data_IF_954201875428
#
_entry.id   IF_954201875428
#
_cell.length_a   1.000
_cell.length_b   1.000
_cell.length_c   1.000
_cell.angle_alpha   90.00
_cell.angle_beta   90.00
_cell.angle_gamma   90.00
#
_symmetry.space_group_name_H-M   'P 1'
#
loop_
_entity.id
_entity.type
_entity.pdbx_description
1 polymer ?
#
# COMPACT_ATOMS: atom_id res chain seq x y z
N UNK A 1 -12.08 39.78 35.79
CA UNK A 1 -11.46 38.77 35.65
C UNK A 1 -11.73 38.29 34.14
N UNK A 2 -10.45 38.30 33.79
CA UNK A 2 -10.85 37.07 32.40
C UNK A 2 -10.58 35.77 32.10
N UNK A 3 -11.54 35.16 31.53
CA UNK A 3 -11.54 33.82 31.64
C UNK A 3 -11.14 32.89 30.75
N UNK A 4 -9.63 33.21 30.32
CA UNK A 4 -9.44 32.43 29.30
C UNK A 4 -10.03 30.95 28.96
N UNK A 5 -10.62 31.24 28.01
CA UNK A 5 -10.45 30.07 27.11
C UNK A 5 -9.25 29.13 26.87
N UNK A 6 -8.98 28.52 26.91
CA UNK A 6 -7.62 27.23 26.30
C UNK A 6 -8.34 26.71 25.16
N UNK A 7 -7.91 27.63 24.05
CA UNK A 7 -8.55 26.84 22.83
C UNK A 7 -7.13 25.63 22.72
N UNK A 8 -7.09 24.79 22.81
CA UNK A 8 -6.46 24.07 21.74
C UNK A 8 -5.68 24.44 20.10
N UNK A 9 -4.58 24.49 19.74
CA UNK A 9 -4.52 24.51 18.63
C UNK A 9 -5.60 23.68 17.73
N UNK A 10 -6.34 23.95 16.86
CA UNK A 10 -6.64 23.63 15.61
C UNK A 10 -5.58 23.23 14.56
N UNK A 11 -5.43 22.01 15.27
CA UNK A 11 -4.49 21.34 13.68
C UNK A 11 -4.92 21.60 12.74
N UNK A 12 -4.05 22.12 11.92
CA UNK A 12 -4.63 22.24 10.43
C UNK A 12 -4.52 20.89 9.64
N UNK A 13 -6.04 20.78 9.64
CA UNK A 13 -6.28 19.59 8.81
C UNK A 13 -6.47 20.03 7.49
N UNK A 14 -6.32 19.02 6.33
CA UNK A 14 -6.41 18.57 5.41
C UNK A 14 -7.96 18.27 5.03
N UNK A 15 -8.46 18.66 3.40
CA UNK A 15 -9.88 18.06 3.15
C UNK A 15 -9.69 16.50 3.19
N UNK A 16 -8.77 15.56 3.20
CA UNK A 16 -8.04 14.20 3.32
C UNK A 16 -8.15 14.03 4.78
N UNK A 17 -7.78 14.38 5.40
CA UNK A 17 -7.69 14.54 6.91
C UNK A 17 -9.53 14.69 7.94
N UNK A 18 -9.97 15.09 7.08
CA UNK A 18 -11.66 15.71 7.72
C UNK A 18 -12.01 14.23 6.96
N UNK A 19 -12.25 14.28 6.40
CA UNK A 19 -13.19 12.94 5.56
C UNK A 19 -12.55 11.53 6.07
N UNK A 20 -11.27 11.52 7.15
CA UNK A 20 -10.79 10.50 7.74
C UNK A 20 -11.31 10.24 9.14
N UNK A 21 -11.13 11.44 9.35
CA UNK A 21 -11.96 12.13 10.88
C UNK A 21 -13.31 11.20 11.04
N UNK A 22 -14.14 11.68 9.94
CA UNK A 22 -15.67 11.85 10.06
C UNK A 22 -16.08 10.01 9.09
N UNK A 23 -15.11 9.35 9.17
CA UNK A 23 -15.20 7.78 8.58
C UNK A 23 -15.45 6.98 9.78
N UNK A 24 -14.33 7.39 10.91
CA UNK A 24 -14.10 6.72 11.75
C UNK A 24 -15.09 7.62 13.27
N UNK A 25 -15.88 8.57 13.14
CA UNK A 25 -17.31 8.67 13.70
C UNK A 25 -18.41 7.44 13.32
N UNK A 26 -18.20 6.75 14.74
CA UNK A 26 -19.45 5.61 14.80
C UNK A 26 -20.80 6.19 14.89
N UNK A 27 -20.61 6.98 15.76
CA UNK A 27 -21.91 8.14 16.04
C UNK A 27 -22.39 9.29 15.28
N UNK A 28 -23.78 9.51 14.94
CA UNK A 28 -24.21 10.64 14.52
C UNK A 28 -24.39 11.82 14.99
N UNK A 29 -24.33 11.76 16.78
CA UNK A 29 -24.03 13.21 17.62
C UNK A 29 -22.76 13.68 17.46
N UNK A 30 -21.63 13.15 16.53
CA UNK A 30 -20.23 13.92 16.61
C UNK A 30 -20.36 14.38 15.04
N UNK A 31 -21.33 14.51 14.02
CA UNK A 31 -21.04 14.80 12.55
C UNK A 31 -20.97 16.76 13.44
N UNK A 32 -19.97 16.87 12.11
CA UNK A 32 -19.47 18.60 11.58
C UNK A 32 -20.76 18.94 11.59
N UNK A 33 -21.07 20.25 12.14
CA UNK A 33 -22.12 21.38 11.76
C UNK A 33 -21.64 21.80 10.34
N UNK A 34 -20.50 22.29 9.79
CA UNK A 34 -19.69 23.06 9.08
C UNK A 34 -18.56 22.81 8.98
N UNK A 35 -18.25 22.38 7.59
CA UNK A 35 -16.73 21.90 6.88
C UNK A 35 -16.47 23.27 5.80
N UNK A 36 -15.41 23.66 6.04
CA UNK A 36 -14.85 25.25 5.50
C UNK A 36 -13.62 24.65 4.77
N UNK A 37 -13.89 24.69 3.65
CA UNK A 37 -12.62 23.82 2.86
C UNK A 37 -11.99 25.07 1.66
N UNK A 38 -10.76 25.95 2.70
CA UNK A 38 -9.86 26.29 1.34
C UNK A 38 -9.38 26.67 0.58
N UNK A 39 -9.45 27.91 -0.92
CA UNK A 39 -9.14 27.48 -1.95
C UNK A 39 -7.21 26.59 -1.97
N UNK A 40 -7.18 25.36 -2.71
CA UNK A 40 -5.74 24.70 -2.68
C UNK A 40 -4.54 25.80 -3.00
N UNK A 41 -4.02 25.66 -2.72
CA UNK A 41 -2.09 25.88 -2.46
C UNK A 41 -1.75 26.83 -4.40
N UNK A 42 -2.42 25.73 -5.16
CA UNK A 42 -1.67 25.92 -6.00
C UNK A 42 -3.03 26.81 -6.79
N UNK A 43 -4.25 27.10 -5.70
CA UNK A 43 -5.60 28.04 -7.18
C UNK A 43 -5.66 29.01 -8.28
N UNK A 44 -3.95 29.36 -7.86
CA UNK A 44 -3.74 30.64 -8.79
C UNK A 44 -2.24 30.76 -9.58
N UNK A 45 -2.24 29.22 -10.09
CA UNK A 45 -0.49 28.90 -10.45
C UNK A 45 -0.81 28.81 -12.27
N UNK A 46 0.08 28.90 -12.95
CA UNK A 46 0.11 29.16 -13.72
C UNK A 46 0.20 27.74 -14.54
N UNK A 47 0.50 26.43 -13.63
CA UNK A 47 1.14 25.27 -13.99
C UNK A 47 -0.90 24.08 -13.41
N UNK A 48 -1.36 24.16 -15.07
CA UNK A 48 -2.81 23.43 -15.20
C UNK A 48 -2.33 21.84 -15.48
N UNK A 49 -1.52 21.30 -14.81
CA UNK A 49 -1.35 20.13 -14.66
C UNK A 49 -1.73 19.02 -13.88
N UNK A 50 -2.55 19.54 -12.92
CA UNK A 50 -3.67 18.97 -12.46
C UNK A 50 -4.65 18.44 -13.44
N UNK A 51 -4.10 17.73 -14.58
CA UNK A 51 -5.48 17.17 -15.60
C UNK A 51 -6.56 18.20 -15.36
N UNK A 52 -6.91 19.40 -16.06
CA UNK A 52 -8.63 19.66 -16.05
C UNK A 52 -9.19 18.48 -16.98
N UNK A 53 -10.03 17.53 -16.86
CA UNK A 53 -11.27 17.22 -17.63
C UNK A 53 -12.32 16.38 -16.42
N UNK A 54 -13.35 16.94 -17.11
CA UNK A 54 -15.13 17.18 -16.92
C UNK A 54 -15.39 17.64 -15.59
N UNK A 55 -15.96 19.25 -16.13
CA UNK A 55 -16.73 19.79 -14.57
C UNK A 55 -18.19 19.05 -14.71
N UNK A 56 -18.87 18.06 -15.74
CA UNK A 56 -20.28 17.94 -15.70
C UNK A 56 -20.35 16.51 -14.41
N UNK A 57 -19.24 15.61 -13.90
CA UNK A 57 -19.36 15.10 -12.76
C UNK A 57 -18.31 15.08 -11.68
N UNK A 58 -18.58 16.17 -11.00
CA UNK A 58 -18.21 15.97 -9.18
C UNK A 58 -18.70 15.31 -8.55
N UNK A 59 -18.21 14.23 -8.50
CA UNK A 59 -18.42 13.38 -7.18
C UNK A 59 -17.34 13.31 -6.32
N UNK A 60 -17.86 13.42 -4.85
CA UNK A 60 -17.21 12.80 -3.58
C UNK A 60 -15.60 12.07 -4.10
N UNK A 61 -16.02 10.99 -4.72
CA UNK A 61 -15.29 10.21 -4.93
C UNK A 61 -14.10 10.78 -6.91
N UNK A 62 -14.22 11.88 -6.83
CA UNK A 62 -13.31 12.42 -8.04
C UNK A 62 -12.79 13.78 -7.78
N UNK A 63 -12.75 13.93 -6.28
CA UNK A 63 -11.67 15.14 -6.13
C UNK A 63 -10.85 14.97 -6.85
N UNK A 64 -9.87 16.10 -6.77
CA UNK A 64 -8.53 16.58 -7.32
C UNK A 64 -7.51 16.73 -6.30
N UNK A 65 -6.51 16.38 -6.32
CA UNK A 65 -5.47 16.39 -5.59
C UNK A 65 -4.84 17.11 -4.54
N UNK A 66 -5.18 18.74 -5.39
CA UNK A 66 -5.13 20.01 -5.27
C UNK A 66 -5.80 20.06 -3.67
N UNK A 67 -7.46 19.93 -4.15
CA UNK A 67 -8.78 19.56 -3.35
C UNK A 67 -8.79 18.84 -2.15
N UNK A 68 -7.97 17.69 -2.50
CA UNK A 68 -7.81 16.91 -0.83
C UNK A 68 -6.80 17.43 0.04
N UNK A 69 -6.00 17.88 -0.59
CA UNK A 69 -4.83 18.42 0.00
C UNK A 69 -4.69 19.79 1.00
N UNK A 70 -6.16 20.63 -0.21
CA UNK A 70 -6.66 21.65 0.55
C UNK A 70 -6.86 21.97 1.75
N UNK A 71 -6.25 22.79 2.71
CA UNK A 71 -6.76 23.12 3.98
C UNK A 71 -8.08 23.26 4.31
N UNK A 72 -8.63 22.95 5.49
CA UNK A 72 -10.10 22.89 5.56
C UNK A 72 -10.42 22.55 7.38
N UNK A 73 -10.98 23.46 7.45
CA UNK A 73 -11.69 24.01 8.92
C UNK A 73 -12.84 23.10 9.47
N UNK A 74 -12.97 22.73 10.81
CA UNK A 74 -13.75 21.70 11.12
C UNK A 74 -14.73 22.26 12.61
N UNK A 75 -16.02 22.73 11.81
CA UNK A 75 -17.05 23.62 13.22
C UNK A 75 -18.00 22.55 13.77
N UNK A 76 -18.14 22.39 15.39
CA UNK A 76 -19.13 21.52 15.66
C UNK A 76 -20.48 22.25 16.29
N UNK A 77 -21.21 22.05 16.08
CA UNK A 77 -22.63 23.10 17.32
C UNK A 77 -22.21 22.25 18.30
N UNK A 78 -22.11 22.72 19.41
CA UNK A 78 -22.42 22.82 20.61
C UNK A 78 -23.89 23.25 20.70
N UNK A 79 -24.86 22.49 20.93
CA UNK A 79 -26.25 22.91 20.90
C UNK A 79 -26.43 23.23 22.76
N UNK A 80 -26.55 24.63 22.53
CA UNK A 80 -26.53 25.63 23.76
C UNK A 80 -27.93 25.37 24.66
N UNK A 81 -28.53 24.16 24.48
CA UNK A 81 -29.81 24.02 25.33
C UNK A 81 -29.79 23.47 26.20
N UNK A 82 -28.80 22.81 26.89
CA UNK A 82 -28.49 22.38 28.25
C UNK A 82 -27.56 22.82 28.94
N UNK A 83 -27.61 23.77 29.81
CA UNK A 83 -26.40 23.84 31.18
C UNK A 83 -26.76 22.77 32.14
N UNK A 84 -24.87 22.74 31.75
CA UNK A 84 -24.43 21.93 33.44
C UNK A 84 -23.88 20.37 32.82
N UNK A 85 -23.01 19.89 33.02
CA UNK A 85 -22.26 18.63 33.21
C UNK A 85 -22.03 17.69 32.24
N UNK A 86 -20.95 17.96 30.89
CA UNK A 86 -20.64 16.71 31.14
C UNK A 86 -19.07 17.52 30.55
N UNK A 87 -18.34 16.70 31.81
CA UNK A 87 -16.85 16.80 31.89
C UNK A 87 -16.21 16.57 30.66
N UNK A 88 -14.98 17.55 31.06
CA UNK A 88 -14.18 18.06 29.62
C UNK A 88 -12.77 16.43 29.35
N UNK A 89 -13.42 15.43 30.96
CA UNK A 89 -12.57 13.47 30.63
C UNK A 89 -13.20 13.09 29.04
N UNK A 90 -14.76 13.45 28.99
CA UNK A 90 -15.38 12.83 27.68
C UNK A 90 -14.62 13.41 26.19
N UNK A 91 -13.83 14.07 26.10
CA UNK A 91 -12.81 14.28 24.94
C UNK A 91 -11.60 14.13 25.20
N UNK A 92 -11.38 13.49 26.21
CA UNK A 92 -9.77 12.88 26.67
C UNK A 92 -9.54 11.07 26.18
N UNK A 93 -10.66 10.21 25.91
CA UNK A 93 -10.73 9.11 25.52
C UNK A 93 -10.75 8.70 24.10
N UNK A 94 -9.06 9.29 23.40
CA UNK A 94 -8.99 8.70 22.12
C UNK A 94 -7.42 9.03 22.12
N UNK A 95 -6.22 8.59 22.94
CA UNK A 95 -4.71 8.11 23.37
C UNK A 95 -4.51 7.27 24.16
N UNK A 96 -4.19 6.15 23.60
CA UNK A 96 -3.02 4.96 24.03
C UNK A 96 -1.73 5.56 23.86
N UNK A 97 -1.34 6.40 23.92
CA UNK A 97 -0.06 6.90 24.16
C UNK A 97 0.44 6.29 25.87
N UNK A 98 1.48 5.08 25.17
CA UNK A 98 2.62 4.63 26.45
C UNK A 98 3.24 5.53 27.19
N UNK A 99 2.58 6.14 28.17
CA UNK A 99 4.07 6.91 28.92
C UNK A 99 4.93 6.16 29.68
N UNK A 100 6.14 6.14 29.94
CA UNK A 100 6.79 5.61 31.14
C UNK A 100 6.75 6.71 31.59
N UNK A 101 6.33 6.83 32.71
CA UNK A 101 6.49 7.32 34.24
C UNK A 101 7.58 7.27 34.21
N UNK A 102 8.66 8.26 34.28
CA UNK A 102 9.98 8.37 35.28
C UNK A 102 9.56 8.95 36.95
N UNK A 103 9.89 8.42 37.71
CA UNK A 103 10.04 8.51 39.29
C UNK A 103 11.12 9.30 39.66
N UNK A 104 10.73 10.97 39.83
CA UNK A 104 11.68 11.11 40.25
C UNK A 104 11.70 11.21 41.84
N UNK A 105 13.48 10.52 42.21
CA UNK A 105 13.61 10.55 43.31
C UNK A 105 15.01 11.51 43.71
N UNK A 106 14.53 12.02 44.55
CA UNK A 106 15.98 12.73 45.25
C UNK A 106 17.52 12.85 45.12
N UNK A 107 17.98 14.03 45.42
CA UNK A 107 18.93 14.30 44.93
C UNK A 107 20.51 13.02 45.56
N UNK A 108 21.62 13.02 44.85
CA UNK A 108 22.93 13.16 46.06
C UNK A 108 24.01 13.53 44.44
N UNK A 109 25.10 13.39 44.84
CA UNK A 109 26.19 14.71 45.01
C UNK A 109 26.61 15.04 43.75
N UNK A 110 27.31 15.73 43.27
CA UNK A 110 28.61 16.25 42.48
C UNK A 110 29.55 15.49 42.55
N UNK A 111 30.34 14.47 41.55
CA UNK A 111 31.26 14.24 41.28
C UNK A 111 31.77 14.26 39.60
N UNK A 112 32.88 15.10 39.01
CA UNK A 112 33.37 15.40 37.87
C UNK A 112 33.90 14.05 38.05
N UNK A 113 34.13 13.53 36.51
CA UNK A 113 34.95 12.60 35.81
C UNK A 113 34.67 12.55 34.36
N UNK A 114 35.38 12.74 33.84
CA UNK A 114 35.81 12.45 32.18
C UNK A 114 35.46 11.40 32.11
N UNK A 115 34.97 10.93 30.94
CA UNK A 115 34.30 9.63 30.47
C UNK A 115 34.31 9.74 28.36
N UNK A 116 35.70 9.41 28.02
CA UNK A 116 35.86 9.06 26.88
C UNK A 116 34.96 8.85 26.00
N UNK A 117 34.96 8.94 25.07
CA UNK A 117 34.41 8.74 23.79
C UNK A 117 34.60 7.48 23.30
N UNK A 118 33.97 6.40 23.72
CA UNK A 118 34.06 4.91 22.79
C UNK A 118 32.70 4.66 23.06
N UNK A 119 32.02 4.38 22.39
CA UNK A 119 30.53 3.77 21.88
C UNK A 119 30.71 3.29 20.54
N UNK A 120 31.07 2.24 20.75
CA UNK A 120 31.07 0.84 19.91
C UNK A 120 29.84 1.17 18.96
N UNK A 121 29.62 1.26 18.12
CA UNK A 121 28.84 1.35 17.27
C UNK A 121 28.82 -0.49 16.95
N UNK A 122 28.19 -1.21 17.29
CA UNK A 122 27.64 -2.52 16.94
C UNK A 122 27.27 -2.14 15.24
N UNK A 123 27.99 -2.04 14.51
CA UNK A 123 28.09 -2.58 13.23
C UNK A 123 26.97 -3.69 12.69
N UNK A 124 26.41 -3.88 11.85
CA UNK A 124 25.34 -4.64 11.47
C UNK A 124 26.56 -6.10 10.80
N UNK A 125 26.56 -7.14 11.61
CA UNK A 125 27.25 -8.56 11.01
C UNK A 125 26.68 -8.77 9.73
N UNK A 126 26.57 -7.50 8.76
CA UNK A 126 26.40 -8.00 7.52
C UNK A 126 27.89 -8.79 6.66
N UNK A 127 27.97 -10.44 6.22
CA UNK A 127 29.23 -10.59 5.93
C UNK A 127 29.72 -9.66 4.86
N UNK A 128 30.84 -9.32 5.31
CA UNK A 128 31.80 -8.20 4.17
C UNK A 128 31.68 -8.50 2.79
N UNK A 129 31.02 -9.90 2.55
CA UNK A 129 31.29 -10.20 1.02
C UNK A 129 29.76 -10.44 0.08
N UNK A 130 28.73 -9.96 0.93
CA UNK A 130 27.28 -9.57 0.27
C UNK A 130 27.42 -7.89 0.04
N UNK A 131 27.79 -7.76 -1.05
CA UNK A 131 28.06 -6.71 -1.60
C UNK A 131 26.73 -6.77 -2.41
N UNK A 132 25.60 -5.83 -1.78
CA UNK A 132 24.21 -5.86 -2.76
C UNK A 132 24.56 -5.55 -4.40
N UNK A 133 25.16 -6.41 -5.52
CA UNK A 133 25.70 -6.46 -6.87
C UNK A 133 24.25 -5.58 -7.73
N UNK A 134 23.63 -4.76 -7.22
CA UNK A 134 22.76 -3.72 -8.05
C UNK A 134 23.62 -3.68 -9.50
N UNK A 135 24.15 -4.60 -10.12
CA UNK A 135 24.43 -4.55 -11.22
C UNK A 135 23.93 -3.63 -12.36
N UNK A 136 24.62 -2.62 -13.05
CA UNK A 136 24.06 -2.58 -14.15
C UNK A 136 22.88 -2.85 -15.21
N UNK A 137 22.87 -4.44 -14.59
CA UNK A 137 21.32 -5.35 -15.29
C UNK A 137 19.76 -5.51 -14.83
N UNK A 138 19.90 -4.22 -14.01
CA UNK A 138 18.59 -4.00 -13.38
C UNK A 138 17.88 -2.79 -13.48
N UNK A 139 18.55 -1.78 -14.40
CA UNK A 139 17.90 -0.73 -15.24
C UNK A 139 17.84 -1.47 -16.62
N UNK A 140 16.17 -2.02 -17.26
CA UNK A 140 16.17 -2.14 -18.63
C UNK A 140 16.86 -1.50 -19.21
N UNK A 141 17.57 -2.43 -20.07
CA UNK A 141 18.66 -1.70 -21.00
C UNK A 141 17.75 -0.58 -21.99
N UNK A 142 16.82 -1.06 -22.59
CA UNK A 142 15.37 -0.32 -23.16
C UNK A 142 15.21 1.15 -22.32
N UNK A 143 15.51 1.03 -21.16
CA UNK A 143 15.67 2.49 -20.40
C UNK A 143 15.98 3.38 -21.29
N UNK A 144 17.30 2.92 -21.54
CA UNK A 144 18.41 4.17 -22.38
C UNK A 144 18.05 4.30 -23.82
N UNK A 145 17.49 3.59 -24.18
CA UNK A 145 16.96 3.82 -26.23
C UNK A 145 15.58 4.81 -26.05
N UNK A 146 15.10 4.62 -24.87
CA UNK A 146 13.78 5.17 -24.86
C UNK A 146 13.09 6.80 -25.39
N UNK A 147 14.20 7.55 -25.40
CA UNK A 147 14.30 9.06 -25.70
C UNK A 147 14.81 9.57 -26.64
N UNK A 148 15.43 8.58 -27.99
CA UNK A 148 16.24 9.10 -28.99
C UNK A 148 15.29 8.65 -30.47
N UNK A 149 14.31 8.26 -30.34
CA UNK A 149 12.98 8.21 -31.21
C UNK A 149 11.52 8.11 -30.48
N UNK A 150 10.84 9.00 -31.62
CA UNK A 150 9.61 9.70 -31.19
C UNK A 150 8.62 10.68 -30.36
N UNK A 151 8.64 11.62 -31.05
CA UNK A 151 7.29 12.81 -30.86
C UNK A 151 6.94 13.64 -30.91
N UNK A 152 6.11 14.35 -31.73
CA UNK A 152 6.21 15.85 -32.17
C UNK A 152 5.44 17.23 -31.08
N UNK A 153 5.88 16.77 -29.76
CA UNK A 153 5.40 17.62 -28.66
C UNK A 153 6.69 17.52 -27.33
N UNK A 154 7.85 16.70 -27.55
CA UNK A 154 8.65 16.79 -26.92
C UNK A 154 9.86 17.13 -27.00
N UNK A 155 10.46 18.33 -26.30
CA UNK A 155 11.59 19.51 -26.13
C UNK A 155 12.45 18.07 -26.77
N UNK A 156 13.21 18.54 -27.98
CA UNK A 156 15.09 18.06 -29.16
C UNK A 156 15.74 18.14 -27.25
N UNK A 157 16.27 17.45 -26.42
CA UNK A 157 17.01 16.75 -25.73
C UNK A 157 17.75 15.40 -25.26
N UNK A 158 18.46 14.95 -25.96
CA UNK A 158 18.89 13.52 -25.68
C UNK A 158 18.89 13.32 -24.47
N UNK A 159 18.99 12.48 -23.83
CA UNK A 159 19.25 12.21 -22.19
C UNK A 159 19.71 10.65 -22.31
N UNK A 160 21.16 10.97 -21.29
CA UNK A 160 21.60 9.50 -21.71
C UNK A 160 21.88 8.87 -20.12
N UNK A 161 22.34 7.36 -20.58
CA UNK A 161 22.48 7.16 -19.69
C UNK A 161 22.98 6.94 -17.98
N UNK A 162 24.26 7.57 -18.18
CA UNK A 162 24.51 8.45 -16.60
C UNK A 162 23.66 9.49 -16.39
N UNK A 163 22.77 10.66 -17.23
CA UNK A 163 21.90 11.46 -16.53
C UNK A 163 20.58 10.05 -15.92
N UNK A 164 20.23 9.23 -16.58
CA UNK A 164 19.42 8.84 -15.85
C UNK A 164 19.28 8.19 -14.36
N UNK A 165 20.31 7.71 -14.60
CA UNK A 165 21.31 6.69 -13.41
C UNK A 165 21.30 7.51 -12.22
N UNK A 166 21.63 9.24 -12.52
CA UNK A 166 21.41 10.27 -12.04
C UNK A 166 19.95 10.90 -11.21
N UNK A 167 18.76 10.64 -12.20
CA UNK A 167 17.78 10.97 -12.08
C UNK A 167 16.86 9.80 -11.15
N UNK A 168 17.55 8.60 -11.13
CA UNK A 168 16.80 7.53 -10.43
C UNK A 168 17.49 7.78 -9.39
N UNK A 169 18.56 8.05 -9.12
CA UNK A 169 19.35 8.13 -7.78
C UNK A 169 19.00 9.20 -6.57
N UNK A 170 18.41 10.39 -7.44
CA UNK A 170 17.46 11.56 -6.92
C UNK A 170 15.93 11.12 -6.52
N UNK A 171 15.47 10.06 -7.11
CA UNK A 171 14.29 9.45 -6.95
C UNK A 171 14.45 8.53 -5.38
N UNK A 172 15.44 8.14 -5.74
CA UNK A 172 15.87 6.87 -4.77
C UNK A 172 15.95 7.84 -3.16
N UNK A 173 17.03 8.77 -3.09
CA UNK A 173 17.33 9.86 -2.17
C UNK A 173 16.16 10.53 -1.43
N UNK A 174 15.17 11.08 -2.23
CA UNK A 174 14.23 11.39 -2.19
C UNK A 174 12.69 10.73 -1.08
N UNK A 175 12.94 9.44 -1.37
CA UNK A 175 12.32 8.53 -0.53
C UNK A 175 12.81 8.06 1.09
N UNK A 176 14.25 8.16 1.55
CA UNK A 176 15.21 8.63 2.44
C UNK A 176 14.96 9.82 3.08
N UNK A 177 14.93 11.61 2.23
CA UNK A 177 14.92 12.73 2.97
C UNK A 177 13.71 12.96 1.99
N UNK A 178 12.83 13.04 3.02
CA UNK A 178 11.14 13.80 2.71
C UNK A 178 11.55 15.28 2.82
N UNK A 179 11.29 16.22 2.03
CA UNK A 179 10.49 17.63 1.77
C UNK A 179 9.34 17.79 1.51
N UNK A 180 8.34 18.90 2.33
CA UNK A 180 7.29 19.56 1.63
C UNK A 180 7.27 19.59 0.08
N UNK A 181 8.04 19.84 -0.93
CA UNK A 181 7.82 20.45 -1.94
C UNK A 181 8.84 19.75 -2.61
N UNK A 182 8.68 19.25 -3.89
CA UNK A 182 9.67 18.65 -4.89
C UNK A 182 10.93 19.43 -4.79
N UNK A 183 10.68 20.43 -5.61
CA UNK A 183 12.19 21.40 -5.75
C UNK A 183 12.60 22.20 -4.40
N UNK A 184 12.43 22.06 -3.27
CA UNK A 184 13.50 21.93 -1.88
C UNK A 184 14.60 21.50 -2.21
N UNK A 185 14.62 20.34 -3.00
CA UNK A 185 15.91 19.16 -2.68
C UNK A 185 17.38 20.44 -3.99
N UNK A 186 16.46 21.53 -4.49
CA UNK A 186 17.37 22.76 -5.20
C UNK A 186 17.95 23.82 -4.70
N UNK A 187 17.17 23.85 -3.16
CA UNK A 187 17.26 25.23 -2.66
C UNK A 187 18.71 25.28 -2.13
N UNK A 188 18.99 26.77 -2.06
CA UNK A 188 20.42 27.33 -2.06
C UNK A 188 20.58 27.85 -1.03
N UNK A 189 19.66 28.13 0.17
CA UNK A 189 19.70 28.79 1.49
C UNK A 189 20.42 28.00 2.20
N UNK A 190 20.87 28.52 3.12
CA UNK A 190 21.98 27.91 4.12
C UNK A 190 21.62 26.80 5.07
N UNK A 191 20.54 26.57 5.00
CA UNK A 191 19.84 25.83 6.29
C UNK A 191 18.67 24.93 5.52
N UNK A 192 18.70 24.87 4.13
CA UNK A 192 18.26 24.08 3.14
C UNK A 192 18.54 23.60 2.28
N UNK A 193 19.72 23.63 2.21
CA UNK A 193 21.05 23.40 0.77
C UNK A 193 21.20 21.51 0.60
N UNK A 194 20.72 21.28 0.00
CA UNK A 194 21.07 19.48 -0.77
C UNK A 194 21.85 19.32 -1.13
N UNK A 195 23.31 19.68 -0.93
CA UNK A 195 24.15 19.76 -1.73
C UNK A 195 24.42 18.58 -2.94
N UNK A 196 23.97 17.30 -2.46
CA UNK A 196 24.15 15.77 -3.09
C UNK A 196 22.60 16.08 -4.52
N UNK A 197 21.83 17.21 -4.15
CA UNK A 197 21.06 17.16 -5.33
C UNK A 197 21.50 17.74 -6.38
N UNK A 198 21.98 19.16 -6.23
CA UNK A 198 21.84 20.39 -6.98
C UNK A 198 23.03 20.00 -7.62
N UNK A 199 24.45 19.49 -6.99
CA UNK A 199 25.56 19.05 -7.40
C UNK A 199 25.28 18.05 -8.71
N UNK A 200 24.60 17.40 -8.62
CA UNK A 200 24.75 16.11 -9.32
C UNK A 200 23.57 16.39 -10.79
N UNK A 201 22.44 16.97 -10.54
CA UNK A 201 21.82 17.70 -11.30
C UNK A 201 20.88 18.43 -11.39
N UNK A 202 20.36 19.59 -12.53
CA UNK A 202 19.90 21.14 -12.62
C UNK A 202 18.49 20.68 -11.93
N UNK A 203 17.54 21.44 -11.13
CA UNK A 203 16.32 21.36 -11.67
C UNK A 203 15.91 21.80 -12.92
N UNK A 204 15.86 22.29 -13.56
CA UNK A 204 15.77 22.49 -14.89
C UNK A 204 15.81 21.56 -15.91
N UNK A 205 16.60 20.38 -15.40
CA UNK A 205 17.30 19.33 -16.22
C UNK A 205 16.38 17.54 -15.87
N UNK A 206 16.68 17.95 -14.23
CA UNK A 206 15.19 16.71 -13.47
C UNK A 206 14.37 16.92 -13.82
N UNK A 207 13.81 18.37 -13.97
CA UNK A 207 11.88 18.22 -14.76
C UNK A 207 11.94 17.78 -16.05
N UNK A 208 12.77 18.30 -17.02
CA UNK A 208 12.70 18.09 -18.26
C UNK A 208 12.93 16.70 -18.42
N UNK A 209 13.52 15.72 -17.57
CA UNK A 209 13.22 14.27 -17.71
C UNK A 209 11.90 13.84 -17.34
N UNK A 210 11.68 14.25 -15.58
CA UNK A 210 10.99 13.81 -15.35
C UNK A 210 9.25 13.77 -16.18
N UNK A 211 9.40 15.05 -17.18
CA UNK A 211 8.57 15.50 -17.82
C UNK A 211 7.90 14.78 -18.98
N UNK A 212 9.38 14.16 -19.68
CA UNK A 212 9.12 13.68 -20.66
C UNK A 212 9.72 11.87 -21.16
N UNK A 213 9.42 11.67 -19.57
CA UNK A 213 9.62 9.83 -19.45
C UNK A 213 8.28 8.95 -20.05
N UNK A 214 8.94 8.20 -21.10
CA UNK A 214 8.18 7.27 -21.50
C UNK A 214 8.83 5.56 -21.40
N UNK A 215 7.96 4.56 -21.62
CA UNK A 215 8.32 3.23 -21.20
C UNK A 215 7.71 2.33 -22.54
N UNK A 216 7.01 3.04 -23.49
CA UNK A 216 6.31 2.30 -24.62
C UNK A 216 6.70 3.14 -25.58
N UNK A 217 6.72 2.89 -27.07
CA UNK A 217 6.14 3.78 -27.93
C UNK A 217 4.90 4.16 -28.34
N UNK A 218 4.73 5.15 -28.31
CA UNK A 218 2.98 5.71 -28.61
C UNK A 218 2.39 5.38 -29.92
N UNK A 219 3.19 5.17 -30.63
CA UNK A 219 3.16 4.88 -32.45
C UNK A 219 2.72 3.78 -32.51
N UNK A 220 2.67 2.62 -31.33
CA UNK A 220 2.57 1.18 -31.77
C UNK A 220 1.36 0.48 -31.14
N UNK A 221 1.08 1.42 -29.95
CA UNK A 221 -0.36 1.54 -29.26
C UNK A 221 -1.64 0.94 -29.66
N UNK A 222 -2.06 1.51 -30.32
CA UNK A 222 -3.22 1.30 -31.43
C UNK A 222 -4.41 1.82 -30.35
N UNK A 223 -5.64 0.11 -30.85
CA UNK A 223 -6.67 0.86 -29.48
C UNK A 223 -6.32 -0.80 -28.65
N UNK A 224 -5.37 -0.78 -27.77
CA UNK A 224 -4.66 -1.56 -27.19
C UNK A 224 -5.45 -1.72 -25.52
N UNK A 225 -6.43 -3.09 -25.78
CA UNK A 225 -7.41 -2.91 -24.43
C UNK A 225 -6.71 -2.90 -22.85
N UNK A 226 -5.66 -2.85 -22.65
CA UNK A 226 -4.38 -2.53 -21.79
C UNK A 226 -4.29 -0.88 -20.94
N UNK A 227 -5.25 -0.39 -19.98
CA UNK A 227 -4.95 0.83 -19.90
C UNK A 227 -3.49 0.99 -19.46
N UNK A 228 -2.77 0.10 -19.35
CA UNK A 228 -1.16 0.33 -18.55
C UNK A 228 -0.60 0.14 -20.10
N UNK A 229 -0.64 0.12 -20.92
CA UNK A 229 0.14 -0.30 -22.10
C UNK A 229 1.47 0.76 -22.21
N UNK A 230 1.24 1.68 -21.56
CA UNK A 230 2.13 2.64 -22.03
C UNK A 230 3.36 2.22 -20.76
N UNK A 231 2.99 1.72 -19.97
CA UNK A 231 3.94 1.63 -19.36
C UNK A 231 3.92 -0.28 -18.69
N UNK A 232 3.59 -1.15 -19.80
CA UNK A 232 3.26 -2.37 -19.41
C UNK A 232 4.57 -3.01 -20.06
N UNK A 233 5.74 -2.71 -20.76
CA UNK A 233 7.05 -2.88 -21.01
C UNK A 233 7.96 -3.12 -19.87
N UNK A 234 7.59 -1.88 -18.71
CA UNK A 234 8.02 -1.45 -17.50
C UNK A 234 7.92 -2.61 -16.90
N UNK A 235 6.60 -2.62 -16.67
CA UNK A 235 6.06 -3.44 -15.63
C UNK A 235 6.46 -5.65 -15.58
N UNK A 236 6.50 -5.61 -17.04
CA UNK A 236 7.16 -7.28 -17.65
C UNK A 236 8.93 -7.22 -17.40
N UNK A 237 9.33 -6.37 -17.55
CA UNK A 237 10.77 -6.05 -17.19
C UNK A 237 11.10 -6.26 -15.62
N UNK A 238 10.81 -5.58 -15.36
CA UNK A 238 10.40 -5.58 -13.56
C UNK A 238 10.27 -7.35 -13.34
N UNK A 239 8.76 -7.52 -13.99
CA UNK A 239 8.92 -8.62 -13.01
C UNK A 239 9.34 -9.90 -13.04
N UNK A 240 10.07 -9.45 -14.49
CA UNK A 240 10.96 -10.66 -15.00
C UNK A 240 12.39 -10.63 -13.83
N UNK A 241 12.60 -9.50 -13.94
CA UNK A 241 13.56 -8.54 -12.86
C UNK A 241 13.62 -9.30 -10.85
N UNK A 242 12.33 -8.84 -10.54
CA UNK A 242 11.87 -9.10 -9.71
C UNK A 242 12.10 -11.30 -9.25
N UNK A 243 11.43 -11.66 -10.40
CA UNK A 243 11.13 -13.29 -10.14
C UNK A 243 12.83 -13.70 -10.63
N UNK A 244 13.65 -13.44 -11.44
CA UNK A 244 14.75 -13.86 -11.43
C UNK A 244 15.47 -13.68 -10.36
N UNK A 245 15.51 -12.82 -9.15
CA UNK A 245 16.40 -12.15 -7.90
C UNK A 245 16.32 -12.33 -6.93
N UNK A 246 14.33 -13.12 -6.81
CA UNK A 246 13.94 -14.02 -5.76
C UNK A 246 14.76 -15.04 -5.28
N UNK A 247 14.58 -15.21 -3.83
CA UNK A 247 15.01 -16.19 -2.94
C UNK A 247 14.20 -17.25 -3.47
N UNK A 248 14.83 -18.40 -3.42
CA UNK A 248 13.80 -20.04 -3.65
C UNK A 248 13.45 -19.92 -2.50
N UNK A 249 11.54 -20.10 -2.67
CA UNK A 249 11.43 -19.94 -1.14
C UNK A 249 9.75 -20.86 -1.61
N UNK A 250 9.21 -21.29 -0.25
CA UNK A 250 8.45 -22.37 -0.25
C UNK A 250 7.03 -21.89 -0.60
N UNK A 251 6.87 -20.61 0.15
CA UNK A 251 5.88 -19.64 0.85
C UNK A 251 5.20 -18.28 0.47
N UNK A 252 4.18 -18.40 -0.36
CA UNK A 252 4.39 -16.76 -0.95
C UNK A 252 2.74 -16.81 -1.00
N UNK A 253 2.59 -15.36 -0.66
CA UNK A 253 1.51 -14.44 -0.10
C UNK A 253 1.01 -13.61 -1.34
N UNK A 254 -0.54 -13.60 -1.30
CA UNK A 254 -0.89 -12.72 -2.48
C UNK A 254 -2.09 -12.02 -2.11
N UNK A 255 -1.57 -10.52 -2.28
CA UNK A 255 -2.65 -9.37 -1.78
C UNK A 255 -2.44 -8.52 -2.88
N UNK A 256 -3.32 -7.02 -2.06
CA UNK A 256 -3.20 -5.71 -2.78
C UNK A 256 -2.93 -4.86 -2.51
N UNK A 257 -1.87 -3.87 -2.97
CA UNK A 257 -0.94 -3.05 -2.65
C UNK A 257 -1.75 -1.67 -3.23
N UNK A 258 -1.83 -0.68 -2.63
CA UNK A 258 -2.17 1.07 -2.96
C UNK A 258 -0.92 1.48 -3.62
N UNK A 259 -0.64 1.73 -4.38
CA UNK A 259 -0.03 3.59 -4.88
C UNK A 259 -0.96 4.39 -5.36
N UNK A 260 -0.46 5.49 -4.53
CA UNK A 260 -1.42 6.61 -3.83
C UNK A 260 -0.93 7.63 -5.18
N UNK A 261 -2.06 8.22 -5.53
CA UNK A 261 -2.59 8.79 -6.86
C UNK A 261 -3.39 9.40 -6.55
N UNK A 262 -3.64 10.63 -6.88
CA UNK A 262 -4.67 11.79 -7.07
C UNK A 262 -5.36 12.35 -8.35
N UNK A 263 -4.45 12.62 -9.32
CA UNK A 263 -4.81 12.78 -10.66
C UNK A 263 -5.88 11.94 -11.01
N UNK A 264 -6.43 12.55 -12.26
CA UNK A 264 -7.27 12.00 -13.03
C UNK A 264 -6.92 10.50 -14.10
N UNK A 265 -7.50 9.33 -13.64
CA UNK A 265 -6.95 7.74 -14.11
C UNK A 265 -8.22 7.34 -14.32
N UNK A 266 -8.71 6.62 -15.08
CA UNK A 266 -9.63 5.57 -15.35
C UNK A 266 -9.47 4.20 -14.09
N UNK A 267 -8.57 3.73 -14.05
CA UNK A 267 -7.82 3.18 -13.31
C UNK A 267 -7.84 3.31 -11.40
N UNK A 268 -7.92 4.67 -11.21
CA UNK A 268 -7.67 5.13 -9.74
C UNK A 268 -8.70 4.69 -9.12
N UNK A 269 -8.32 3.67 -7.99
CA UNK A 269 -9.58 2.88 -7.12
C UNK A 269 -9.74 4.10 -5.84
N UNK A 270 -11.07 3.97 -5.54
CA UNK A 270 -11.22 4.63 -4.02
C UNK A 270 -11.68 3.14 -3.18
N UNK A 271 -10.45 3.12 -2.32
CA UNK A 271 -10.97 1.79 -0.88
C UNK A 271 -11.29 2.47 0.79
N UNK A 272 -12.58 2.70 1.02
CA UNK A 272 -13.23 3.07 1.95
C UNK A 272 -12.51 2.30 2.85
N UNK A 273 -12.05 3.37 4.14
CA UNK A 273 -11.56 2.71 5.39
C UNK A 273 -9.96 2.47 5.19
N UNK A 274 -8.77 2.41 4.54
CA UNK A 274 -7.97 2.21 3.92
C UNK A 274 -6.76 3.08 4.31
N UNK A 275 -5.64 3.23 5.17
CA UNK A 275 -4.87 4.06 4.88
C UNK A 275 -4.29 5.10 3.64
N UNK A 276 -4.41 4.29 2.61
CA UNK A 276 -4.55 5.10 1.24
C UNK A 276 -5.94 4.72 0.36
N UNK A 277 -6.08 5.89 0.58
CA UNK A 277 -7.72 5.92 0.16
C UNK A 277 -7.87 5.98 -1.69
N UNK A 278 -6.76 6.49 -2.15
CA UNK A 278 -7.07 6.84 -3.54
C UNK A 278 -5.67 6.91 -4.09
N UNK A 279 -5.99 5.93 -5.44
CA UNK A 279 -4.14 5.37 -6.14
C UNK A 279 -4.47 4.39 -6.88
N UNK A 280 -3.65 3.85 -7.50
CA UNK A 280 -3.64 2.51 -8.19
C UNK A 280 -3.51 1.32 -7.57
N UNK A 281 -4.52 0.43 -7.89
CA UNK A 281 -4.39 -1.10 -6.77
C UNK A 281 -3.70 -1.60 -7.52
N UNK A 282 -2.68 -2.41 -7.28
CA UNK A 282 -2.00 -4.02 -7.56
C UNK A 282 -2.20 -4.99 -7.18
N UNK A 283 -2.06 -6.09 -7.91
CA UNK A 283 -1.94 -7.31 -7.38
C UNK A 283 -0.51 -7.71 -6.77
N UNK A 284 -0.60 -8.21 -6.08
CA UNK A 284 0.96 -8.36 -5.59
C UNK A 284 1.40 -9.73 -5.03
N UNK A 285 1.98 -10.03 -5.64
CA UNK A 285 2.88 -11.34 -5.11
C UNK A 285 4.18 -11.80 -4.45
N UNK A 286 4.16 -11.59 -3.19
CA UNK A 286 5.77 -11.68 -2.50
C UNK A 286 6.21 -12.84 -1.40
N UNK A 287 6.94 -13.28 -1.18
CA UNK A 287 7.63 -13.91 -0.33
C UNK A 287 7.35 -13.91 1.09
N UNK A 288 7.15 -14.51 1.81
CA UNK A 288 7.22 -14.56 3.18
C UNK A 288 7.89 -13.39 4.14
N UNK A 289 9.36 -12.99 3.37
CA UNK A 289 9.98 -11.99 4.42
C UNK A 289 9.29 -10.54 3.51
N UNK A 290 8.32 -10.74 2.34
CA UNK A 290 8.12 -9.36 1.76
C UNK A 290 8.87 -9.08 0.44
N UNK A 291 9.42 -9.83 -0.03
CA UNK A 291 10.25 -9.51 -1.64
C UNK A 291 8.94 -9.80 -2.24
N UNK A 292 8.89 -8.68 -2.91
CA UNK A 292 7.64 -8.85 -4.31
C UNK A 292 8.19 -9.27 -5.59
N UNK A 293 7.77 -10.62 -5.52
CA UNK A 293 8.55 -11.34 -7.03
C UNK A 293 6.95 -10.66 -8.12
N UNK A 294 6.42 -10.45 -8.06
CA UNK A 294 5.00 -10.18 -9.02
C UNK A 294 4.20 -9.15 -8.64
N UNK A 295 3.86 -8.73 -9.93
CA UNK A 295 2.85 -7.79 -9.49
C UNK A 295 2.31 -7.42 -11.34
N UNK A 296 0.65 -7.18 -10.43
CA UNK A 296 0.16 -6.29 -12.46
C UNK A 296 -1.25 -5.62 -11.50
N UNK A 297 -0.79 -4.14 -12.21
CA UNK A 297 -2.26 -3.21 -11.58
C UNK A 297 -3.23 -3.76 -12.70
N UNK A 298 -4.50 -3.73 -11.31
CA UNK A 298 -5.93 -3.60 -11.84
C UNK A 298 -6.53 -2.75 -12.77
N UNK A 299 -7.77 -2.98 -13.34
CA UNK A 299 -7.59 -2.36 -14.83
C UNK A 299 -9.04 -1.85 -14.49
N UNK A 300 -9.62 -2.14 -13.43
CA UNK A 300 -10.80 -1.93 -13.03
C UNK A 300 -12.23 -3.31 -13.75
N UNK A 301 -13.15 -2.57 -14.23
CA UNK A 301 -14.42 -3.49 -14.79
C UNK A 301 -13.43 -4.18 -16.51
N UNK A 302 -12.36 -3.76 -17.00
CA UNK A 302 -11.60 -3.73 -17.94
C UNK A 302 -10.48 -4.49 -17.83
N UNK A 303 -10.14 -5.23 -16.54
CA UNK A 303 -9.37 -6.24 -16.24
C UNK A 303 -9.53 -7.45 -17.21
N UNK A 304 -8.54 -7.90 -18.54
CA UNK A 304 -8.76 -8.77 -19.29
C UNK A 304 -8.53 -10.31 -18.55
N UNK A 305 -9.49 -10.96 -17.89
CA UNK A 305 -9.36 -12.14 -17.36
C UNK A 305 -8.49 -13.52 -18.47
N UNK A 306 -7.47 -13.74 -18.27
CA UNK A 306 -7.26 -15.53 -19.31
C UNK A 306 -8.20 -15.84 -19.26
N UNK A 307 -8.51 -16.10 -20.77
CA UNK A 307 -9.70 -17.40 -21.44
C UNK A 307 -10.26 -18.53 -20.63
N UNK A 308 -8.78 -19.06 -20.18
CA UNK A 308 -8.35 -20.44 -19.46
C UNK A 308 -8.81 -20.29 -18.25
N UNK A 309 -8.79 -18.84 -17.43
CA UNK A 309 -9.29 -18.38 -16.35
C UNK A 309 -10.64 -18.22 -15.54
N UNK A 310 -12.06 -17.61 -16.79
CA UNK A 310 -12.73 -16.78 -16.53
C UNK A 310 -13.93 -17.73 -15.55
N UNK A 311 -13.75 -18.56 -15.82
CA UNK A 311 -14.88 -19.30 -14.49
C UNK A 311 -14.29 -19.47 -13.54
N UNK A 312 -13.14 -19.19 -12.51
CA UNK A 312 -12.73 -18.72 -11.50
C UNK A 312 -13.32 -17.17 -11.02
N UNK A 313 -13.53 -16.50 -11.74
CA UNK A 313 -13.75 -15.13 -11.62
C UNK A 313 -12.47 -14.05 -11.61
N UNK A 314 -12.35 -13.40 -11.21
CA UNK A 314 -11.20 -12.00 -11.33
C UNK A 314 -10.41 -12.36 -9.95
N UNK A 315 -10.57 -12.95 -9.16
CA UNK A 315 -10.00 -13.29 -7.90
C UNK A 315 -9.08 -14.49 -8.13
N UNK A 316 -9.74 -15.50 -8.48
CA UNK A 316 -9.30 -16.68 -9.13
C UNK A 316 -8.45 -17.11 -10.03
N UNK A 317 -8.64 -15.77 -11.19
CA UNK A 317 -7.67 -15.53 -11.84
C UNK A 317 -6.32 -15.33 -11.81
N UNK A 318 -6.42 -14.19 -10.70
CA UNK A 318 -4.91 -13.41 -10.54
C UNK A 318 -4.11 -14.99 -9.59
N UNK A 319 -4.96 -15.62 -8.58
CA UNK A 319 -3.73 -16.55 -8.16
C UNK A 319 -3.48 -17.62 -8.79
N UNK A 320 -3.98 -17.61 -10.65
CA UNK A 320 -3.97 -18.65 -11.16
C UNK A 320 -2.64 -17.92 -12.22
N UNK A 321 -2.56 -17.17 -12.43
CA UNK A 321 -1.49 -16.14 -13.77
C UNK A 321 -0.13 -15.96 -12.53
N UNK A 322 -0.59 -16.40 -11.15
CA UNK A 322 0.33 -16.00 -10.27
C UNK A 322 1.16 -17.37 -9.98
N UNK A 323 0.55 -18.66 -10.10
CA UNK A 323 0.79 -19.72 -10.28
C UNK A 323 1.68 -20.03 -11.16
N UNK A 324 1.12 -19.48 -12.43
CA UNK A 324 1.69 -19.67 -13.79
C UNK A 324 3.18 -18.86 -13.62
N UNK A 325 3.10 -17.77 -13.15
CA UNK A 325 4.79 -17.22 -12.71
C UNK A 325 5.87 -18.02 -11.90
N UNK A 326 4.92 -18.79 -10.97
CA UNK A 326 5.92 -19.62 -10.29
C UNK A 326 6.37 -20.78 -10.72
N UNK A 327 5.49 -21.31 -11.71
CA UNK A 327 5.64 -22.86 -11.86
C UNK A 327 7.04 -22.77 -13.74
N UNK A 328 6.83 -21.31 -13.93
CA UNK A 328 7.34 -20.87 -14.97
C UNK A 328 9.19 -20.68 -14.47
N UNK A 329 9.13 -20.26 -13.15
CA UNK A 329 10.35 -19.86 -12.68
C UNK A 329 11.04 -21.37 -12.16
N UNK A 330 10.32 -22.10 -11.28
CA UNK A 330 10.85 -23.57 -11.02
C UNK A 330 9.49 -24.76 -10.48
N UNK A 331 9.43 -25.34 -12.31
CA UNK A 331 8.17 -26.35 -12.20
C UNK A 331 8.23 -27.20 -10.85
N UNK A 332 9.42 -27.78 -10.41
CA UNK A 332 9.62 -28.92 -9.80
C UNK A 332 9.83 -28.35 -8.22
N UNK A 333 9.19 -27.10 -7.59
CA UNK A 333 9.42 -26.84 -6.09
C UNK A 333 7.64 -26.97 -5.56
N UNK A 334 7.81 -26.99 -4.86
CA UNK A 334 6.25 -27.32 -3.77
C UNK A 334 5.69 -25.98 -3.22
N UNK A 335 5.39 -25.27 -4.12
CA UNK A 335 4.92 -23.86 -3.94
C UNK A 335 3.51 -23.86 -2.73
N UNK A 336 3.57 -23.25 -1.65
CA UNK A 336 2.81 -23.01 -1.47
C UNK A 336 1.81 -21.61 -1.37
N UNK A 337 0.80 -21.28 -1.93
CA UNK A 337 0.22 -20.20 -1.70
C UNK A 337 -0.98 -19.61 -0.48
N UNK A 338 -0.91 -18.66 -0.12
CA UNK A 338 -1.53 -17.78 1.01
C UNK A 338 -2.37 -16.33 0.42
N UNK A 339 -3.87 -16.51 0.37
CA UNK A 339 -3.89 -15.66 0.08
C UNK A 339 -5.62 -15.63 0.68
N UNK A 340 -6.44 -14.18 0.66
CA UNK A 340 -7.61 -13.76 1.47
C UNK A 340 -8.86 -14.22 1.35
N UNK A 341 -9.50 -13.66 1.42
CA UNK A 341 -11.34 -14.26 1.37
C UNK A 341 -11.15 -13.78 0.13
N UNK A 342 -11.01 -12.82 -0.52
CA UNK A 342 -11.15 -11.89 -1.80
C UNK A 342 -10.78 -12.90 -2.78
N UNK A 343 -9.99 -13.68 -2.57
CA UNK A 343 -9.19 -14.73 -4.01
C UNK A 343 -10.12 -15.90 -3.85
N UNK A 344 -10.05 -16.56 -2.80
CA UNK A 344 -10.64 -17.62 -2.23
C UNK A 344 -11.64 -18.54 -2.36
N UNK A 345 -12.05 -19.46 -3.03
CA UNK A 345 -13.17 -20.13 -3.38
C UNK A 345 -12.45 -21.78 -3.69
N UNK A 346 -13.96 -22.92 -3.13
CA UNK A 346 -13.37 -24.02 -3.04
C UNK A 346 -12.75 -24.67 -4.67
N UNK A 347 -13.30 -24.55 -5.77
CA UNK A 347 -13.14 -24.75 -7.04
C UNK A 347 -11.59 -24.44 -7.76
N UNK A 348 -11.14 -23.12 -7.11
CA UNK A 348 -9.79 -22.38 -6.96
C UNK A 348 -8.82 -24.17 -6.31
N UNK A 349 -9.24 -23.90 -5.10
CA UNK A 349 -8.03 -24.82 -4.88
C UNK A 349 -8.25 -26.16 -5.01
N UNK A 350 -8.90 -26.78 -5.71
CA UNK A 350 -8.84 -27.87 -6.37
C UNK A 350 -7.90 -27.45 -7.92
N UNK A 351 -8.43 -26.85 -8.08
CA UNK A 351 -7.49 -26.12 -9.58
C UNK A 351 -5.81 -26.64 -9.12
N UNK A 352 -5.66 -25.35 -8.12
CA UNK A 352 -4.41 -25.58 -7.39
C UNK A 352 -3.83 -27.02 -6.75
N UNK A 353 -4.66 -28.02 -6.69
CA UNK A 353 -4.03 -29.39 -6.43
C UNK A 353 -4.11 -30.09 -7.88
N UNK A 354 -4.79 -29.54 -8.87
CA UNK A 354 -4.68 -30.91 -9.55
C UNK A 354 -3.30 -30.14 -10.28
N UNK A 355 -2.39 -29.06 -9.90
CA UNK A 355 -1.09 -28.50 -10.23
C UNK A 355 -0.03 -28.62 -9.35
N UNK A 356 -0.68 -29.23 -8.55
CA UNK A 356 0.43 -30.04 -7.49
C UNK A 356 0.74 -28.31 -6.47
N UNK A 357 0.29 -27.65 -6.33
CA UNK A 357 0.22 -26.55 -6.02
C UNK A 357 -0.42 -26.32 -4.42
N UNK A 358 0.29 -26.04 -3.39
CA UNK A 358 -0.26 -26.09 -1.92
C UNK A 358 -1.09 -24.57 -2.17
N UNK A 359 -2.17 -24.36 -1.19
CA UNK A 359 -2.97 -23.51 -1.31
C UNK A 359 -3.41 -23.65 0.14
N UNK A 360 -4.00 -21.78 0.96
CA UNK A 360 -4.40 -21.92 2.34
C UNK A 360 -4.95 -20.19 2.06
N UNK A 361 -6.38 -19.99 2.53
CA UNK A 361 -6.52 -18.68 2.22
C UNK A 361 -8.13 -18.73 3.35
N UNK A 362 -8.23 -17.50 3.70
CA UNK A 362 -9.62 -17.72 4.35
C UNK A 362 -10.87 -17.74 3.47
N UNK A 363 -11.54 -18.19 3.76
CA UNK A 363 -12.77 -18.18 2.89
C UNK A 363 -14.45 -17.97 3.53
N UNK A 364 -15.32 -16.78 2.86
CA UNK A 364 -16.81 -16.32 2.55
C UNK A 364 -17.72 -17.68 2.94
N UNK A 365 -18.67 -17.72 3.97
CA UNK A 365 -19.48 -18.51 4.03
C UNK A 365 -20.36 -18.53 2.74
N UNK A 366 -20.72 -17.61 2.08
CA UNK A 366 -21.99 -17.83 1.14
C UNK A 366 -20.91 -18.26 -0.27
N UNK A 367 -19.58 -18.26 -0.26
CA UNK A 367 -18.71 -18.88 -0.98
C UNK A 367 -18.47 -20.74 -1.13
N UNK A 368 -18.79 -20.96 0.12
CA UNK A 368 -18.74 -22.30 0.26
C UNK A 368 -19.72 -23.35 -0.47
N UNK A 369 -20.26 -23.12 -1.26
CA UNK A 369 -21.73 -23.00 -1.37
C UNK A 369 -22.43 -24.51 -1.26
N UNK A 370 -21.85 -25.57 -0.97
CA UNK A 370 -21.78 -26.97 -0.94
C UNK A 370 -21.16 -27.60 0.33
N UNK A 371 -20.69 -26.79 1.68
CA UNK A 371 -20.04 -27.56 2.75
C UNK A 371 -20.72 -27.17 3.27
N UNK A 372 -21.16 -28.50 4.63
CA UNK A 372 -21.81 -28.88 5.01
C UNK A 372 -21.41 -28.12 6.32
N UNK A 373 -21.27 -27.06 6.79
CA UNK A 373 -20.59 -26.52 8.34
C UNK A 373 -21.94 -25.72 8.46
N UNK A 374 -21.98 -25.57 10.06
CA UNK A 374 -23.05 -24.88 10.77
C UNK A 374 -22.80 -23.22 10.44
N UNK A 375 -23.52 -22.73 10.57
CA UNK A 375 -23.58 -20.91 10.02
C UNK A 375 -23.03 -20.48 10.86
N UNK A 376 -22.46 -19.52 10.28
CA UNK A 376 -21.82 -18.48 11.68
C UNK A 376 -22.53 -17.85 12.62
N UNK A 377 -23.63 -17.43 12.32
CA UNK A 377 -24.97 -17.03 13.45
C UNK A 377 -24.80 -18.38 14.74
N UNK A 378 -25.12 -19.70 14.49
CA UNK A 378 -25.54 -20.43 15.13
C UNK A 378 -24.09 -20.99 15.67
N UNK A 379 -22.61 -20.74 15.15
CA UNK A 379 -21.43 -21.13 16.04
C UNK A 379 -20.86 -19.82 16.54
N UNK A 380 -20.93 -19.01 16.38
CA UNK A 380 -20.49 -17.74 17.10
C UNK A 380 -21.02 -18.10 18.55
N UNK A 381 -22.07 -18.50 19.26
CA UNK A 381 -22.29 -18.76 20.30
C UNK A 381 -21.66 -19.65 21.04
N UNK A 382 -20.87 -20.33 20.24
CA UNK A 382 -19.81 -21.51 20.77
C UNK A 382 -18.58 -21.25 21.64
N UNK A 383 -17.99 -21.96 22.53
CA UNK A 383 -16.97 -21.46 23.39
C UNK A 383 -15.53 -20.65 22.33
N UNK A 384 -15.39 -19.67 23.00
CA UNK A 384 -13.62 -19.64 22.18
C UNK A 384 -12.87 -20.37 21.97
N UNK A 385 -12.51 -20.73 21.00
CA UNK A 385 -11.63 -22.01 20.90
C UNK A 385 -12.05 -23.29 20.29
N UNK A 386 -13.49 -23.26 20.37
CA UNK A 386 -13.97 -24.23 19.41
C UNK A 386 -13.91 -24.13 18.01
N UNK A 387 -13.62 -25.59 17.66
CA UNK A 387 -13.65 -25.33 15.91
C UNK A 387 -14.55 -26.57 15.28
N UNK A 388 -14.82 -26.76 14.37
CA UNK A 388 -15.39 -27.55 13.18
C UNK A 388 -14.61 -27.72 12.11
N UNK A 389 -14.97 -28.80 11.61
CA UNK A 389 -14.26 -28.82 10.12
C UNK A 389 -14.67 -30.04 9.35
N UNK A 390 -14.55 -30.05 8.01
CA UNK A 390 -15.09 -30.92 6.82
C UNK A 390 -13.67 -30.76 6.10
N UNK A 391 -13.45 -32.47 5.24
CA UNK A 391 -12.66 -32.34 4.38
C UNK A 391 -13.25 -33.49 3.55
N UNK A 392 -12.86 -33.15 2.22
CA UNK A 392 -13.29 -33.96 0.84
C UNK A 392 -12.44 -34.98 0.28
N UNK A 393 -13.04 -36.01 0.57
CA UNK A 393 -12.11 -36.99 -0.51
C UNK A 393 -12.60 -36.90 -1.64
N UNK A 394 -11.77 -37.46 -2.58
CA UNK A 394 -10.22 -37.34 -2.34
C UNK A 394 -9.84 -36.87 -2.47
N UNK A 395 -9.93 -35.35 -2.98
CA UNK A 395 -9.39 -33.88 -2.87
C UNK A 395 -8.27 -33.60 -1.96
N UNK A 396 -8.67 -34.38 -0.50
CA UNK A 396 -7.99 -33.56 0.82
C UNK A 396 -8.56 -31.92 1.33
N UNK A 397 -9.32 -31.37 0.21
CA UNK A 397 -9.51 -29.93 0.94
C UNK A 397 -9.89 -30.01 2.03
N UNK A 398 -9.40 -29.62 2.87
CA UNK A 398 -9.95 -28.95 3.96
C UNK A 398 -10.80 -27.34 4.20
N UNK A 399 -11.87 -27.89 4.95
CA UNK A 399 -12.57 -26.14 5.27
C UNK A 399 -12.64 -26.26 7.07
N UNK A 400 -12.23 -25.52 7.42
CA UNK A 400 -11.99 -25.74 9.11
C UNK A 400 -12.35 -24.26 9.38
N UNK A 401 -13.58 -24.18 10.92
CA UNK A 401 -14.41 -23.13 11.28
C UNK A 401 -14.10 -23.02 12.53
N UNK A 402 -13.39 -21.75 13.30
CA UNK A 402 -13.19 -21.49 15.01
C UNK A 402 -14.12 -20.34 14.87
N UNK A 403 -14.18 -20.60 16.41
CA UNK A 403 -14.62 -19.24 16.85
C UNK A 403 -13.32 -18.79 17.92
N UNK A 404 -13.07 -17.47 17.06
CA UNK A 404 -12.35 -16.32 18.41
C UNK A 404 -13.29 -15.21 18.97
N UNK A 405 -12.52 -14.09 18.76
CA UNK A 405 -13.30 -12.59 18.77
C UNK A 405 -14.20 -12.72 17.90
N UNK A 406 -14.25 -13.20 16.62
CA UNK A 406 -15.17 -13.48 15.36
C UNK A 406 -15.30 -15.35 14.74
N UNK A 407 -15.90 -15.53 14.46
CA UNK A 407 -16.04 -16.74 13.89
C UNK A 407 -14.70 -16.34 12.28
N UNK A 408 -13.90 -17.42 12.33
CA UNK A 408 -13.09 -17.49 11.03
C UNK A 408 -13.12 -18.65 10.19
N UNK A 409 -13.09 -18.97 9.13
CA UNK A 409 -13.51 -20.28 8.27
C UNK A 409 -12.47 -20.07 7.55
N UNK A 410 -11.33 -20.91 7.21
CA UNK A 410 -10.07 -21.53 6.43
C UNK A 410 -10.30 -22.38 5.58
N UNK A 411 -9.80 -22.50 4.47
CA UNK A 411 -10.00 -23.50 3.56
C UNK A 411 -8.60 -23.66 2.72
N UNK A 412 -8.02 -25.56 3.05
CA UNK A 412 -6.94 -25.50 2.51
C UNK A 412 -6.66 -26.44 1.86
N UNK A 413 -5.88 -27.23 1.03
CA UNK A 413 -5.86 -28.42 0.32
C UNK A 413 -4.61 -29.31 0.40
N UNK A 414 -3.44 -28.46 1.28
CA UNK A 414 -2.97 -29.07 2.43
C UNK A 414 -2.35 -29.55 3.57
N UNK A 415 -3.21 -28.43 3.93
CA UNK A 415 -3.04 -28.64 6.00
C UNK A 415 -4.39 -29.64 6.07
N UNK A 416 -3.97 -30.20 7.92
CA UNK A 416 -4.70 -31.45 8.72
C UNK A 416 -5.20 -30.12 9.47
N UNK A 417 -6.39 -30.95 10.18
CA UNK A 417 -7.06 -29.87 11.88
C UNK A 417 -5.65 -30.47 12.42
N UNK A 418 -4.67 -31.53 13.10
CA UNK A 418 -4.11 -32.23 13.65
C UNK A 418 -2.61 -32.16 13.47
N UNK A 419 -1.80 -32.15 14.13
CA UNK A 419 -2.07 -31.60 15.95
C UNK A 419 -2.48 -30.43 16.05
N UNK A 420 -3.64 -30.37 16.82
CA UNK A 420 -4.08 -29.13 17.56
C UNK A 420 -3.10 -28.55 18.58
N UNK A 421 -2.78 -27.62 18.55
CA UNK A 421 -1.85 -26.60 19.76
C UNK A 421 -2.69 -25.19 19.98
N UNK A 422 -2.57 -24.94 21.43
CA UNK A 422 -2.63 -24.11 21.57
C UNK A 422 -1.86 -22.33 21.34
N UNK A 423 -2.62 -21.87 20.61
CA UNK A 423 -2.13 -20.53 19.99
C UNK A 423 -1.70 -19.47 21.21
N UNK A 424 -0.62 -19.19 20.95
CA UNK A 424 0.12 -17.54 21.64
C UNK A 424 -0.99 -16.65 21.32
N UNK A 425 -1.09 -15.52 22.00
CA UNK A 425 -1.25 -14.22 21.29
C UNK A 425 -0.22 -13.25 20.98
N UNK A 426 -0.35 -13.41 19.81
CA UNK A 426 0.80 -12.24 19.06
C UNK A 426 0.42 -10.75 19.47
N UNK A 427 -0.19 -10.35 19.79
CA UNK A 427 -0.72 -9.03 20.20
C UNK A 427 -0.66 -8.37 21.62
N UNK A 428 0.18 -9.21 22.56
CA UNK A 428 0.27 -8.70 23.61
C UNK A 428 2.08 -8.38 23.63
N UNK A 429 2.81 -8.42 22.62
CA UNK A 429 4.39 -8.23 22.37
C UNK A 429 4.52 -6.83 22.37
#
# INVERSE_FOLDING_TARGET
MMSGQSTRPLRALNLNDIVDELERCEDDDLLPTQITIFPPENANADVTDEDSGDEEFVALQNLLGSQLRAPAEVTFHMSSDEEDDVPLSSLSKRRRTMDLTLEDSDAVPSCTSDVSTNSTFVQPTVPRNQTYRWKNRHIPNHFYQWNDEQGQRNKEGKVTVSEMKCFLGILMYSGYVVVPRRFMYWETSTDANFRIVHNSMSRERFTFIISNLHCCDNTVLGDSPDKFAKLRPLFDELNKIFTEMAPLEENYSIDEAMVPYYGRHSCKQFIRGKPIRWGYKLWVGATRLGYVIWFDPYQGKSSTIAEGYKQFGLGGSVILEFADVLQGHDPTLPFHLFFDNYFSSIPLLHELSNRGLRATGTIRENIMSNCPLEFNKDFKNTDRGSFVFKSSLPTNILVCKWNDNSVVTVASNTETVEPCKKSRDFRKN
#
